data_IF_330966369746
#
_entry.id   IF_330966369746
#
_cell.length_a   1.000
_cell.length_b   1.000
_cell.length_c   1.000
_cell.angle_alpha   90.00
_cell.angle_beta   90.00
_cell.angle_gamma   90.00
#
_symmetry.space_group_name_H-M   'P 1'
#
loop_
_entity.id
_entity.type
_entity.pdbx_description
1 polymer ?
#
# COMPACT_ATOMS: atom_id res chain seq x y z
N UNK A 1 -35.03 -4.20 -22.63
CA UNK A 1 -33.72 -4.74 -21.20
C UNK A 1 -34.27 -6.05 -21.74
N UNK A 2 -32.73 -6.65 -22.33
CA UNK A 2 -32.35 -7.65 -22.48
C UNK A 2 -30.85 -7.98 -21.59
N UNK A 3 -31.60 -8.67 -20.82
CA UNK A 3 -29.95 -9.60 -19.82
C UNK A 3 -29.14 -10.83 -20.92
N UNK A 4 -28.29 -10.78 -21.00
CA UNK A 4 -27.76 -11.46 -21.93
C UNK A 4 -26.58 -11.90 -20.84
N UNK A 5 -27.44 -13.24 -20.29
CA UNK A 5 -25.97 -14.13 -19.86
C UNK A 5 -25.21 -14.50 -20.76
N UNK A 6 -23.43 -14.36 -20.15
CA UNK A 6 -22.76 -15.22 -20.60
C UNK A 6 -22.14 -16.71 -20.13
N UNK A 7 -22.70 -17.58 -20.56
CA UNK A 7 -21.98 -18.93 -20.28
C UNK A 7 -20.89 -19.20 -21.54
N UNK A 8 -19.16 -19.10 -20.99
CA UNK A 8 -18.76 -19.70 -21.84
C UNK A 8 -18.25 -21.10 -20.88
N UNK A 9 -18.72 -22.19 -21.85
CA UNK A 9 -17.94 -23.13 -21.50
C UNK A 9 -16.42 -23.61 -21.61
N UNK A 10 -16.32 -24.48 -20.39
CA UNK A 10 -14.90 -25.30 -20.48
C UNK A 10 -14.93 -26.58 -21.42
N UNK A 11 -13.70 -26.28 -22.24
CA UNK A 11 -13.64 -27.52 -23.38
C UNK A 11 -11.74 -27.69 -23.48
N UNK A 12 -10.89 -27.96 -22.75
CA UNK A 12 -9.66 -28.22 -22.38
C UNK A 12 -9.22 -29.16 -21.41
N UNK A 13 -9.62 -30.23 -21.97
CA UNK A 13 -8.44 -32.00 -21.33
C UNK A 13 -8.06 -32.42 -22.18
N UNK A 14 -6.12 -32.77 -22.04
CA UNK A 14 -5.27 -33.33 -22.87
C UNK A 14 -4.06 -32.54 -23.18
N UNK A 15 -3.30 -32.20 -22.23
CA UNK A 15 -2.28 -31.70 -22.28
C UNK A 15 -1.08 -31.21 -20.93
N UNK A 16 -2.02 -31.85 -20.09
CA UNK A 16 -1.38 -31.68 -18.65
C UNK A 16 -0.73 -32.50 -18.08
N UNK A 17 0.16 -33.04 -18.65
CA UNK A 17 0.88 -34.16 -18.04
C UNK A 17 3.20 -33.31 -18.47
N UNK A 18 2.74 -32.77 -18.72
CA UNK A 18 4.31 -32.61 -19.34
C UNK A 18 4.71 -31.13 -18.35
N UNK A 19 3.89 -30.56 -18.03
CA UNK A 19 4.00 -28.77 -17.28
C UNK A 19 4.26 -28.99 -16.00
N UNK A 20 4.16 -30.21 -15.04
CA UNK A 20 4.25 -29.80 -13.49
C UNK A 20 5.44 -29.75 -12.88
N UNK A 21 6.52 -31.09 -14.07
CA UNK A 21 7.89 -31.27 -13.27
C UNK A 21 8.78 -29.88 -13.78
N UNK A 22 8.22 -28.98 -14.52
CA UNK A 22 9.23 -27.95 -14.52
C UNK A 22 8.69 -26.41 -13.25
N UNK A 23 7.95 -26.70 -12.32
CA UNK A 23 7.03 -26.02 -11.44
C UNK A 23 7.39 -26.11 -9.95
N UNK A 24 8.38 -27.25 -10.01
CA UNK A 24 8.85 -27.94 -8.75
C UNK A 24 10.41 -26.33 -8.28
N UNK A 25 10.88 -26.36 -9.36
CA UNK A 25 12.47 -25.92 -9.24
C UNK A 25 12.43 -24.31 -8.60
N UNK A 26 11.25 -23.32 -9.50
CA UNK A 26 11.10 -21.82 -9.23
C UNK A 26 10.35 -22.23 -7.82
N UNK A 27 10.48 -23.00 -7.08
CA UNK A 27 9.55 -22.70 -5.52
C UNK A 27 11.17 -22.09 -4.42
N UNK A 28 12.42 -22.36 -4.48
CA UNK A 28 13.38 -21.88 -3.48
C UNK A 28 14.36 -20.65 -4.46
N UNK A 29 14.28 -20.38 -3.02
CA UNK A 29 15.20 -18.92 -2.96
C UNK A 29 16.99 -19.08 -2.43
N UNK A 30 17.73 -18.55 -3.07
CA UNK A 30 19.21 -19.49 -2.95
C UNK A 30 19.74 -17.67 -2.05
N UNK A 31 19.93 -17.66 -0.85
CA UNK A 31 20.48 -16.80 -0.50
C UNK A 31 22.18 -16.86 0.56
N UNK A 32 23.00 -16.46 0.01
CA UNK A 32 24.26 -16.89 0.68
C UNK A 32 24.94 -18.74 0.08
N UNK A 33 23.78 -18.91 -0.71
CA UNK A 33 24.41 -20.73 -0.52
C UNK A 33 23.51 -21.70 -0.09
N UNK A 34 22.76 -20.77 1.37
CA UNK A 34 21.51 -21.11 1.50
C UNK A 34 20.15 -21.53 0.60
N UNK A 35 19.43 -22.71 0.67
CA UNK A 35 18.05 -22.66 -0.30
C UNK A 35 17.35 -22.60 0.89
N UNK A 36 16.18 -21.53 0.70
CA UNK A 36 15.08 -21.02 1.60
C UNK A 36 13.87 -21.31 0.08
N UNK A 37 12.72 -22.34 0.96
CA UNK A 37 11.45 -22.41 0.15
C UNK A 37 10.57 -21.24 0.59
N UNK A 38 10.43 -21.01 -1.15
CA UNK A 38 9.09 -20.00 -1.12
C UNK A 38 7.57 -20.21 -0.73
N UNK A 39 6.56 -19.38 -0.08
CA UNK A 39 5.15 -20.03 -0.32
C UNK A 39 4.85 -20.63 -1.58
N UNK A 40 4.01 -21.83 -1.12
CA UNK A 40 3.50 -22.33 0.32
C UNK A 40 4.09 -22.71 1.49
N UNK A 41 5.51 -23.16 0.99
CA UNK A 41 5.83 -23.55 2.08
C UNK A 41 6.81 -23.31 3.06
N UNK A 42 6.63 -23.53 4.62
CA UNK A 42 6.85 -23.02 5.82
C UNK A 42 7.50 -22.99 6.30
N UNK A 43 8.99 -22.67 7.13
CA UNK A 43 9.84 -22.89 8.06
C UNK A 43 9.72 -22.65 9.31
N UNK A 44 10.53 -23.24 10.51
CA UNK A 44 10.41 -23.33 11.79
C UNK A 44 11.27 -21.99 12.41
N UNK A 45 12.34 -21.94 11.65
CA UNK A 45 13.50 -20.63 12.33
C UNK A 45 13.41 -19.24 11.06
N UNK A 46 13.11 -18.30 11.75
CA UNK A 46 13.93 -16.69 10.92
C UNK A 46 14.64 -17.38 9.50
N UNK A 47 14.57 -17.06 8.26
CA UNK A 47 15.27 -17.06 7.68
C UNK A 47 16.11 -15.40 7.57
N UNK A 48 17.87 -16.05 7.37
CA UNK A 48 18.88 -14.86 7.33
C UNK A 48 18.74 -14.00 6.24
N UNK A 49 17.52 -13.69 5.89
CA UNK A 49 17.74 -12.32 4.46
C UNK A 49 16.72 -11.35 5.09
N UNK A 50 17.76 -10.44 3.83
CA UNK A 50 16.99 -8.72 4.41
C UNK A 50 15.61 -8.38 4.07
N UNK A 51 15.04 -8.04 4.42
CA UNK A 51 13.55 -7.64 3.88
C UNK A 51 13.10 -6.39 3.26
N UNK A 52 12.49 -5.61 2.30
CA UNK A 52 12.40 -6.64 1.31
C UNK A 52 13.46 -7.79 0.80
N UNK A 53 13.90 -8.75 -0.16
CA UNK A 53 15.32 -9.04 -0.32
C UNK A 53 15.03 -9.05 -1.64
N UNK A 54 16.05 -8.24 -2.68
CA UNK A 54 15.88 -8.57 -4.05
C UNK A 54 16.80 -9.57 -4.63
N UNK A 55 16.31 -10.60 -5.24
CA UNK A 55 17.16 -11.20 -5.98
C UNK A 55 18.09 -10.98 -7.11
N UNK A 56 18.68 -11.48 -7.67
CA UNK A 56 19.43 -11.20 -8.85
C UNK A 56 18.75 -11.86 -9.90
N UNK A 57 17.76 -12.15 -10.24
CA UNK A 57 16.83 -11.64 -11.73
C UNK A 57 15.65 -10.70 -11.25
N UNK A 58 15.58 -10.19 -10.26
CA UNK A 58 14.65 -8.93 -9.58
C UNK A 58 13.43 -9.48 -9.47
N UNK A 59 13.29 -10.76 -8.89
CA UNK A 59 12.25 -10.87 -7.43
C UNK A 59 12.34 -10.29 -6.61
N UNK A 60 11.72 -9.62 -6.09
CA UNK A 60 11.34 -9.22 -4.43
C UNK A 60 10.57 -10.62 -3.54
N UNK A 61 11.29 -10.64 -2.82
CA UNK A 61 10.45 -11.16 -1.61
C UNK A 61 10.17 -10.48 -0.31
N UNK A 62 9.23 -10.96 0.07
CA UNK A 62 9.04 -10.45 1.87
C UNK A 62 9.19 -11.84 2.73
N UNK A 63 9.65 -12.06 4.18
CA UNK A 63 9.64 -12.81 4.89
C UNK A 63 8.26 -12.17 5.68
N UNK A 64 7.25 -13.08 5.57
CA UNK A 64 6.03 -13.06 6.51
C UNK A 64 5.96 -14.56 7.61
N UNK A 65 5.15 -13.67 9.12
CA UNK A 65 4.72 -14.92 9.33
C UNK A 65 3.53 -15.57 9.53
N UNK A 66 2.99 -16.42 10.18
CA UNK A 66 1.64 -17.37 9.70
C UNK A 66 0.91 -16.93 11.10
N UNK A 67 -0.12 -17.18 11.69
CA UNK A 67 -0.70 -17.58 12.81
C UNK A 67 -0.49 -18.42 13.23
N UNK A 68 0.45 -19.81 12.96
CA UNK A 68 0.66 -20.46 13.05
C UNK A 68 2.32 -20.14 14.03
N UNK A 69 3.00 -19.27 13.92
CA UNK A 69 4.39 -18.73 14.17
C UNK A 69 5.11 -18.95 13.32
N UNK A 70 4.72 -19.73 12.59
CA UNK A 70 6.11 -20.09 11.27
C UNK A 70 6.07 -19.45 10.50
N UNK A 71 7.50 -19.28 9.86
CA UNK A 71 7.77 -17.88 8.33
C UNK A 71 7.26 -18.62 7.09
N UNK A 72 7.40 -17.93 6.66
CA UNK A 72 7.35 -17.97 4.70
C UNK A 72 7.75 -16.87 4.03
N UNK A 73 8.37 -17.16 2.99
CA UNK A 73 9.33 -16.18 1.71
C UNK A 73 7.83 -15.91 0.79
N UNK A 74 7.50 -15.16 0.96
CA UNK A 74 6.85 -14.65 0.09
C UNK A 74 7.01 -13.15 -1.33
N UNK A 75 6.83 -14.45 -2.53
CA UNK A 75 7.23 -13.42 -3.58
C UNK A 75 6.25 -12.30 -4.04
N UNK A 76 6.75 -10.73 -4.32
CA UNK A 76 5.93 -9.80 -3.82
C UNK A 76 6.22 -8.78 -5.16
N UNK A 77 7.32 -9.30 -5.98
CA UNK A 77 7.45 -8.53 -7.28
C UNK A 77 6.95 -7.39 -7.28
N UNK A 78 6.63 -5.81 -7.41
CA UNK A 78 5.45 -5.44 -8.30
C UNK A 78 6.00 -5.51 -9.84
N UNK A 79 4.09 -5.17 -10.37
CA UNK A 79 4.38 -5.59 -12.21
C UNK A 79 4.55 -6.65 -12.26
N UNK A 80 5.60 -7.75 -11.36
CA UNK A 80 4.95 -9.23 -11.78
C UNK A 80 3.92 -10.02 -12.40
N UNK A 81 4.06 -11.58 -12.49
CA UNK A 81 2.89 -12.08 -13.15
C UNK A 81 2.07 -12.83 -12.04
N UNK A 82 2.23 -12.15 -11.47
CA UNK A 82 1.10 -12.65 -10.35
C UNK A 82 0.15 -11.13 -9.53
N UNK A 83 0.76 -9.91 -10.32
CA UNK A 83 0.31 -8.77 -9.53
C UNK A 83 -1.57 -9.00 -9.91
N UNK A 84 -1.92 -8.25 -9.03
CA UNK A 84 -3.40 -7.97 -8.88
C UNK A 84 -4.44 -7.01 -9.73
N UNK A 85 -3.39 -6.15 -10.07
CA UNK A 85 -3.35 -5.02 -10.95
C UNK A 85 -2.39 -4.69 -11.97
N UNK A 86 -2.21 -3.59 -12.98
CA UNK A 86 -0.95 -3.18 -13.11
C UNK A 86 -0.35 -1.93 -12.36
N UNK A 87 0.57 -2.86 -11.54
CA UNK A 87 1.10 -1.98 -10.17
C UNK A 87 2.36 -0.99 -11.29
N UNK A 88 3.00 -1.04 -11.97
CA UNK A 88 3.91 -0.59 -12.93
C UNK A 88 3.44 1.06 -14.03
N UNK A 89 2.48 1.55 -13.59
CA UNK A 89 1.73 2.48 -14.31
C UNK A 89 1.54 3.74 -13.79
N UNK A 90 2.08 4.76 -13.90
CA UNK A 90 1.81 5.96 -14.08
C UNK A 90 1.42 6.63 -15.00
N UNK A 91 0.14 7.45 -14.67
CA UNK A 91 -0.04 8.19 -16.31
C UNK A 91 0.62 9.30 -16.31
N UNK A 92 1.42 8.65 -17.65
CA UNK A 92 2.54 9.67 -17.74
C UNK A 92 1.80 10.87 -19.20
N UNK A 93 0.89 10.45 -19.31
CA UNK A 93 0.00 11.32 -20.27
C UNK A 93 -0.38 12.81 -19.31
N UNK A 94 -1.38 12.10 -18.26
CA UNK A 94 -1.75 13.54 -17.41
C UNK A 94 -0.27 14.25 -16.52
N UNK A 95 0.28 13.54 -16.06
CA UNK A 95 1.33 13.22 -15.13
C UNK A 95 3.19 13.11 -15.44
N UNK A 96 3.80 13.39 -16.34
CA UNK A 96 4.58 13.59 -17.04
C UNK A 96 5.99 13.70 -16.06
N UNK A 97 5.92 14.57 -15.43
CA UNK A 97 6.83 14.88 -14.03
C UNK A 97 6.85 13.81 -13.02
N UNK A 98 5.62 13.27 -12.76
CA UNK A 98 5.80 11.85 -12.40
C UNK A 98 5.80 11.02 -12.60
N UNK A 99 6.14 10.26 -13.54
CA UNK A 99 6.59 9.69 -14.84
C UNK A 99 8.07 9.55 -15.07
N UNK A 100 8.69 10.74 -14.86
CA UNK A 100 10.13 10.82 -14.87
C UNK A 100 10.73 10.80 -13.75
N UNK A 101 9.86 11.35 -12.60
CA UNK A 101 10.94 11.71 -11.07
C UNK A 101 10.44 10.94 -10.23
N UNK A 102 9.30 10.28 -10.20
CA UNK A 102 8.24 9.84 -9.18
C UNK A 102 8.22 10.79 -8.24
N UNK A 103 7.76 12.05 -8.56
CA UNK A 103 7.32 13.27 -7.76
C UNK A 103 6.13 14.61 -9.03
N UNK A 104 5.59 14.99 -8.38
CA UNK A 104 4.96 15.93 -9.36
C UNK A 104 5.51 17.47 -9.13
N UNK A 105 4.92 18.25 -9.96
CA UNK A 105 5.77 19.76 -10.48
C UNK A 105 4.76 20.38 -10.25
N UNK A 106 5.17 21.29 -9.71
CA UNK A 106 3.86 22.48 -8.93
C UNK A 106 2.95 23.15 -10.16
N UNK A 107 4.01 23.45 -10.72
CA UNK A 107 3.58 24.07 -12.19
C UNK A 107 2.54 23.37 -13.00
N UNK A 108 2.69 21.70 -13.28
CA UNK A 108 2.09 21.20 -13.40
C UNK A 108 0.47 20.88 -12.81
N UNK A 109 0.64 20.29 -11.77
CA UNK A 109 -0.93 20.51 -11.29
C UNK A 109 -1.31 21.66 -11.06
N UNK A 110 -0.91 22.72 -11.20
CA UNK A 110 -1.78 24.30 -11.47
C UNK A 110 -2.82 24.55 -12.63
N UNK A 111 -1.73 23.53 -13.36
CA UNK A 111 -2.37 23.79 -14.87
C UNK A 111 -3.58 22.32 -15.62
N UNK A 112 -3.62 21.36 -14.67
CA UNK A 112 -4.59 20.03 -14.47
C UNK A 112 -5.86 20.61 -14.62
N UNK A 113 -6.10 20.37 -15.78
CA UNK A 113 -7.85 20.63 -15.83
C UNK A 113 -8.82 19.25 -15.67
N UNK A 114 -7.92 18.10 -16.19
CA UNK A 114 -8.83 16.97 -16.24
C UNK A 114 -7.16 15.75 -15.99
N UNK A 115 -8.26 14.91 -15.21
CA UNK A 115 -7.10 13.10 -14.92
C UNK A 115 -8.28 12.29 -15.15
N UNK A 116 -7.68 11.83 -16.46
CA UNK A 116 -8.17 10.32 -17.21
C UNK A 116 -9.07 10.63 -17.78
N UNK A 117 -9.08 11.83 -18.39
CA UNK A 117 -10.63 12.45 -19.12
C UNK A 117 -11.49 13.09 -18.11
N UNK A 118 -11.80 12.89 -16.83
CA UNK A 118 -12.54 13.47 -15.80
C UNK A 118 -11.99 15.09 -15.46
N UNK A 119 -13.08 15.95 -15.38
CA UNK A 119 -12.70 17.02 -15.16
C UNK A 119 -12.62 17.03 -13.68
N UNK A 120 -11.66 18.01 -13.34
CA UNK A 120 -11.14 18.20 -11.69
C UNK A 120 -12.67 18.23 -11.11
N UNK A 121 -13.20 19.51 -11.31
CA UNK A 121 -14.66 19.71 -10.53
C UNK A 121 -15.75 18.77 -10.33
N UNK A 122 -15.72 17.56 -11.63
CA UNK A 122 -16.04 15.68 -11.71
C UNK A 122 -15.74 14.89 -10.57
N UNK A 123 -14.44 15.25 -10.49
CA UNK A 123 -13.86 14.39 -9.30
C UNK A 123 -13.65 14.80 -8.33
N UNK A 124 -13.67 16.30 -7.90
CA UNK A 124 -13.80 16.44 -6.66
C UNK A 124 -15.45 16.54 -6.16
N UNK A 125 -16.71 16.46 -7.03
CA UNK A 125 -17.80 15.82 -7.14
C UNK A 125 -17.74 14.22 -6.44
N UNK A 126 -17.33 13.57 -7.35
CA UNK A 126 -17.15 12.26 -6.71
C UNK A 126 -16.66 11.65 -5.38
N UNK A 127 -15.41 12.15 -4.86
CA UNK A 127 -14.85 11.96 -4.42
C UNK A 127 -15.12 12.49 -2.67
N UNK A 128 -15.93 13.28 -2.65
CA UNK A 128 -16.82 14.14 -1.44
C UNK A 128 -17.74 12.74 -0.82
N UNK A 129 -17.48 13.19 0.39
CA UNK A 129 -18.77 12.20 1.35
C UNK A 129 -20.26 12.26 0.53
N UNK A 130 -20.70 10.92 0.32
CA UNK A 130 -21.80 10.49 -0.23
C UNK A 130 -21.62 10.43 -1.78
N UNK A 131 -20.73 10.68 -2.53
CA UNK A 131 -20.16 10.37 -3.82
C UNK A 131 -20.51 9.15 -4.10
N UNK A 132 -19.05 9.01 -4.60
CA UNK A 132 -18.91 7.43 -5.21
C UNK A 132 -18.01 6.53 -3.47
N UNK A 133 -17.90 7.16 -2.78
CA UNK A 133 -17.76 6.73 -1.10
C UNK A 133 -18.74 7.28 -0.29
N UNK A 134 -18.74 6.98 1.56
CA UNK A 134 -19.71 7.14 1.86
C UNK A 134 -18.85 8.23 2.57
N UNK A 135 -17.57 7.80 3.36
CA UNK A 135 -17.14 8.62 3.85
C UNK A 135 -16.20 9.57 2.95
N UNK A 136 -15.77 9.50 1.47
CA UNK A 136 -15.67 9.81 0.80
C UNK A 136 -13.98 9.68 0.43
N UNK A 137 -13.19 9.85 -0.39
CA UNK A 137 -11.97 10.54 -0.89
C UNK A 137 -11.41 11.58 -0.49
N UNK A 138 -11.96 12.49 -0.80
CA UNK A 138 -11.77 13.77 -0.13
C UNK A 138 -12.75 14.61 0.97
N UNK A 139 -12.09 14.99 2.09
CA UNK A 139 -12.87 15.80 3.37
C UNK A 139 -13.80 16.62 2.43
N UNK A 140 -15.20 16.90 3.02
CA UNK A 140 -15.93 18.20 2.40
C UNK A 140 -15.46 19.01 2.00
N UNK A 141 -14.61 20.15 2.44
CA UNK A 141 -13.74 21.37 2.26
C UNK A 141 -12.55 20.91 1.37
N UNK A 142 -12.05 19.74 0.60
CA UNK A 142 -11.06 19.82 0.35
C UNK A 142 -11.32 19.63 -1.35
N UNK A 143 -10.37 19.81 -1.80
CA UNK A 143 -9.53 19.84 -3.43
C UNK A 143 -8.66 18.37 -3.97
N UNK A 144 -8.78 18.25 -4.77
CA UNK A 144 -8.03 16.67 -5.47
C UNK A 144 -6.51 17.79 -5.77
N UNK A 145 -6.52 19.07 -6.16
CA UNK A 145 -5.03 19.66 -6.57
C UNK A 145 -4.50 20.23 -5.38
N UNK A 146 -5.20 20.76 -4.56
CA UNK A 146 -4.69 21.11 -3.53
C UNK A 146 -3.91 19.84 -1.79
N UNK A 147 -4.54 18.43 -2.42
CA UNK A 147 -4.38 17.29 -1.48
C UNK A 147 -3.21 16.55 -2.75
N UNK A 148 -2.98 16.49 -3.47
CA UNK A 148 -1.63 16.19 -4.56
C UNK A 148 -0.47 17.33 -4.02
N UNK A 149 -0.50 18.16 -4.25
CA UNK A 149 0.48 19.37 -4.01
C UNK A 149 0.55 18.86 -2.27
N UNK A 150 -0.04 19.03 -1.94
CA UNK A 150 0.37 18.65 0.03
C UNK A 150 1.22 17.40 0.05
N UNK A 151 0.44 15.95 -0.17
CA UNK A 151 1.19 15.08 -0.41
C UNK A 151 2.51 14.92 -0.87
N UNK A 152 2.65 15.60 -2.03
CA UNK A 152 4.03 15.73 -2.82
C UNK A 152 5.14 16.55 -2.18
N UNK A 153 4.79 17.59 -1.13
CA UNK A 153 5.85 18.28 -0.52
C UNK A 153 5.90 17.41 0.39
N UNK A 154 5.02 16.37 1.23
CA UNK A 154 5.32 15.34 2.41
C UNK A 154 6.48 14.74 1.97
N UNK A 155 6.09 13.78 0.49
CA UNK A 155 6.75 13.08 0.28
C UNK A 155 8.27 13.46 -0.25
N UNK A 156 8.31 14.76 -1.18
CA UNK A 156 9.75 15.34 -1.35
C UNK A 156 10.09 15.49 -0.21
N UNK A 157 9.70 16.02 0.98
CA UNK A 157 10.81 16.26 2.43
C UNK A 157 11.47 14.95 2.61
N UNK A 158 10.73 14.58 2.92
CA UNK A 158 11.27 13.19 3.15
C UNK A 158 12.22 12.43 2.28
N UNK A 159 12.37 13.13 0.97
CA UNK A 159 13.80 12.46 0.16
C UNK A 159 13.13 11.11 -0.50
N UNK A 160 11.62 10.39 -0.32
CA UNK A 160 11.12 9.70 -1.34
C UNK A 160 10.47 10.32 -2.40
N UNK A 161 10.02 9.20 -3.02
CA UNK A 161 8.92 9.26 -4.55
C UNK A 161 7.41 8.50 -3.78
N UNK A 162 6.59 9.02 -4.79
CA UNK A 162 5.45 8.29 -4.95
C UNK A 162 5.47 6.53 -5.13
N UNK A 163 6.21 6.83 -5.93
CA UNK A 163 6.37 5.02 -6.37
C UNK A 163 7.36 4.43 -5.39
N UNK A 164 8.02 5.08 -4.14
CA UNK A 164 8.45 4.51 -3.44
C UNK A 164 7.91 4.35 -2.22
N UNK A 165 6.29 5.11 -2.27
CA UNK A 165 5.50 5.08 -1.54
C UNK A 165 4.66 4.07 -1.29
N UNK A 166 4.21 3.71 -2.66
CA UNK A 166 3.03 2.81 -3.06
C UNK A 166 3.70 1.29 -3.13
N UNK A 167 5.05 1.21 -3.36
CA UNK A 167 5.81 -0.29 -3.45
C UNK A 167 5.38 -1.01 -1.93
N UNK A 168 6.06 -0.86 -0.81
CA UNK A 168 5.39 -1.23 0.72
C UNK A 168 3.90 -1.77 0.24
N UNK A 169 2.98 -1.20 0.08
CA UNK A 169 1.51 -1.39 0.07
C UNK A 169 1.36 -2.34 -1.40
N UNK A 170 1.78 -2.52 -2.22
CA UNK A 170 1.70 -3.46 -3.09
C UNK A 170 2.50 -4.12 -2.76
N UNK A 171 3.69 -4.68 -1.82
CA UNK A 171 4.00 -5.83 -1.18
C UNK A 171 3.29 -6.31 -0.50
N UNK A 172 2.21 -6.02 0.24
CA UNK A 172 1.02 -6.22 1.06
C UNK A 172 0.04 -6.77 0.29
N UNK A 173 -0.71 -6.43 -1.11
CA UNK A 173 -1.28 -6.58 -2.55
C UNK A 173 -0.89 -7.84 -2.50
N UNK A 174 0.32 -8.16 -3.09
CA UNK A 174 0.70 -9.24 -3.56
C UNK A 174 0.92 -10.37 -2.60
N UNK A 175 1.23 -10.17 -1.59
CA UNK A 175 0.93 -10.86 -0.30
C UNK A 175 -0.43 -11.46 -0.51
N UNK A 176 -1.28 -10.79 -0.46
CA UNK A 176 -2.92 -11.24 -0.56
C UNK A 176 -3.33 -12.03 -1.52
N UNK A 177 -2.69 -11.64 -2.54
CA UNK A 177 -3.12 -12.25 -3.91
C UNK A 177 -2.47 -14.08 -3.98
N UNK A 178 -1.25 -14.05 -3.74
CA UNK A 178 -0.90 -15.14 -3.65
C UNK A 178 -1.24 -16.13 -2.41
N UNK A 179 -1.74 -15.77 -1.29
CA UNK A 179 -2.94 -16.27 -0.30
C UNK A 179 -4.06 -16.55 -0.83
N UNK A 180 -4.94 -16.25 -1.85
CA UNK A 180 -6.05 -16.08 -2.43
C UNK A 180 -5.69 -17.14 -3.35
N UNK A 181 -4.69 -17.37 -4.24
CA UNK A 181 -4.57 -18.24 -5.31
C UNK A 181 -3.94 -19.29 -4.35
N UNK A 182 -4.13 -19.78 -3.65
CA UNK A 182 -3.98 -21.31 -2.99
C UNK A 182 -5.33 -21.39 -1.47
N UNK A 183 -5.90 -20.55 -1.76
CA UNK A 183 -7.29 -20.80 -1.02
C UNK A 183 -7.16 -20.17 0.45
N UNK A 184 -6.22 -19.45 0.80
CA UNK A 184 -5.61 -19.31 2.31
C UNK A 184 -6.30 -18.03 2.98
N UNK A 185 -7.42 -18.22 1.81
CA UNK A 185 -8.68 -16.57 2.68
C UNK A 185 -9.90 -17.77 2.96
N UNK A 186 -10.24 -16.84 4.07
CA UNK A 186 -11.45 -17.63 5.20
C UNK A 186 -12.83 -16.65 4.21
N UNK A 187 -13.35 -17.62 3.35
CA UNK A 187 -14.65 -16.91 2.87
C UNK A 187 -15.42 -16.92 4.54
N UNK A 188 -15.61 -17.63 4.64
CA UNK A 188 -16.60 -17.67 6.05
C UNK A 188 -16.44 -16.60 7.05
N UNK A 189 -15.40 -15.85 7.47
CA UNK A 189 -15.30 -14.57 8.18
C UNK A 189 -14.61 -13.59 7.03
N UNK A 190 -14.78 -13.77 6.02
CA UNK A 190 -14.75 -12.64 4.87
C UNK A 190 -13.22 -11.92 5.15
N UNK A 191 -12.16 -12.65 5.67
CA UNK A 191 -10.96 -12.65 6.23
C UNK A 191 -9.65 -12.96 6.03
N UNK A 192 -8.65 -12.08 5.37
CA UNK A 192 -7.47 -12.61 5.39
C UNK A 192 -6.57 -13.23 7.15
N UNK A 193 -6.37 -14.35 6.96
CA UNK A 193 -6.35 -14.94 8.65
C UNK A 193 -4.65 -15.96 8.30
N UNK A 194 -4.36 -15.88 7.33
CA UNK A 194 -3.00 -16.55 6.92
C UNK A 194 -1.85 -16.16 7.63
N UNK A 195 -1.61 -14.71 6.78
CA UNK A 195 -0.38 -13.83 7.62
C UNK A 195 -0.76 -13.05 8.76
N UNK A 196 -0.19 -12.88 10.42
CA UNK A 196 -0.09 -12.31 11.32
C UNK A 196 0.96 -11.13 11.01
N UNK A 197 2.37 -11.14 10.39
CA UNK A 197 2.92 -10.27 10.17
C UNK A 197 3.45 -10.59 9.37
N UNK A 198 4.25 -9.47 8.34
CA UNK A 198 5.45 -9.25 7.81
C UNK A 198 6.37 -8.71 8.81
N UNK A 199 7.77 -9.41 7.64
CA UNK A 199 9.10 -8.37 8.46
C UNK A 199 9.40 -7.41 6.93
N UNK A 200 9.37 -6.14 7.22
CA UNK A 200 9.78 -5.07 6.30
C UNK A 200 11.29 -4.11 7.17
N UNK A 201 12.10 -4.19 6.34
CA UNK A 201 13.16 -3.66 6.62
C UNK A 201 13.68 -3.41 8.34
N UNK A 202 13.51 -4.81 8.49
CA UNK A 202 13.64 -5.48 10.22
C UNK A 202 12.67 -4.78 11.39
N UNK A 203 11.73 -4.26 10.40
CA UNK A 203 10.29 -3.49 11.37
C UNK A 203 9.39 -4.89 11.12
N UNK A 204 8.27 -5.07 12.25
CA UNK A 204 7.17 -6.04 12.17
C UNK A 204 5.81 -5.40 12.28
N UNK A 205 5.88 -5.49 10.80
CA UNK A 205 4.43 -4.81 10.19
C UNK A 205 3.25 -5.97 10.06
N UNK A 206 2.51 -5.33 11.06
CA UNK A 206 1.43 -6.63 11.40
C UNK A 206 0.05 -5.83 10.03
N UNK A 207 -0.67 -7.35 10.03
CA UNK A 207 -1.78 -6.87 8.46
C UNK A 207 -3.06 -7.49 8.98
N UNK A 208 -4.16 -6.98 8.75
CA UNK A 208 -5.00 -7.68 8.84
C UNK A 208 -6.55 -6.94 7.60
N UNK A 209 -6.91 -8.04 6.92
CA UNK A 209 -7.55 -7.69 5.68
C UNK A 209 -8.62 -8.19 5.81
N UNK A 210 -9.89 -7.90 5.14
CA UNK A 210 -11.28 -8.02 5.19
C UNK A 210 -11.95 -7.43 3.74
N UNK A 211 -12.23 -8.43 3.05
CA UNK A 211 -13.40 -8.35 1.81
C UNK A 211 -14.36 -7.15 2.61
N UNK A 212 -14.82 -6.30 1.36
CA UNK A 212 -16.14 -5.36 1.58
C UNK A 212 -17.25 -6.20 0.53
N UNK A 213 -18.77 -5.80 1.15
CA UNK A 213 -19.90 -6.65 0.35
C UNK A 213 -19.99 -6.05 -0.97
N UNK A 214 -19.12 -5.15 -1.40
CA UNK A 214 -19.02 -4.32 -2.68
C UNK A 214 -18.23 -3.26 -2.74
N UNK A 215 -18.01 -3.71 -4.23
CA UNK A 215 -16.59 -2.63 -4.65
C UNK A 215 -16.66 -1.01 -4.74
N UNK A 216 -15.53 -0.55 -4.41
CA UNK A 216 -15.58 0.92 -4.66
C UNK A 216 -15.03 1.48 -5.83
N UNK A 217 -15.89 2.03 -6.92
CA UNK A 217 -14.88 2.36 -8.09
C UNK A 217 -14.05 3.54 -7.59
N UNK A 218 -13.18 3.84 -8.63
CA UNK A 218 -12.23 5.11 -8.52
C UNK A 218 -13.02 6.25 -8.98
N UNK A 219 -12.34 7.22 -8.41
CA UNK A 219 -12.74 8.59 -8.82
C UNK A 219 -12.29 9.55 -10.54
N UNK A 220 -11.08 8.26 -10.68
CA UNK A 220 -10.19 8.63 -12.07
C UNK A 220 -10.81 8.50 -13.69
N UNK A 221 -11.48 7.14 -13.20
CA UNK A 221 -12.42 6.54 -14.52
C UNK A 221 -11.49 6.06 -15.22
N UNK A 222 -10.39 5.40 -14.74
CA UNK A 222 -9.35 4.60 -14.81
C UNK A 222 -9.79 2.73 -15.03
N UNK A 223 -10.95 2.57 -14.83
CA UNK A 223 -11.45 0.98 -14.83
C UNK A 223 -11.40 0.91 -13.18
N UNK A 224 -10.38 0.88 -12.35
CA UNK A 224 -10.16 0.12 -11.21
C UNK A 224 -11.22 0.71 -10.60
N UNK A 225 -11.56 -1.12 -9.66
CA UNK A 225 -12.22 -0.98 -8.75
C UNK A 225 -11.98 -2.12 -7.12
N UNK A 226 -11.95 -1.72 -6.01
CA UNK A 226 -11.32 -2.21 -4.86
C UNK A 226 -12.40 -3.28 -4.08
N UNK A 227 -12.19 -4.20 -3.50
CA UNK A 227 -13.12 -4.72 -2.77
C UNK A 227 -12.66 -5.42 -1.58
N UNK A 228 -11.22 -4.80 -1.27
CA UNK A 228 -10.63 -5.03 0.08
C UNK A 228 -10.39 -3.58 0.97
N UNK A 229 -10.76 -3.97 2.59
CA UNK A 229 -9.80 -2.92 3.39
C UNK A 229 -9.04 -3.49 4.08
N UNK A 230 -7.50 -2.89 4.37
CA UNK A 230 -6.04 -3.51 4.95
C UNK A 230 -6.45 -2.32 6.33
N UNK A 231 -5.65 -3.02 7.34
CA UNK A 231 -5.35 -2.28 8.62
C UNK A 231 -3.72 -2.78 8.75
N UNK A 232 -3.26 -2.18 8.46
CA UNK A 232 -1.66 -1.76 8.90
C UNK A 232 -0.91 -1.19 10.03
N UNK A 233 -0.37 -1.85 10.59
CA UNK A 233 0.21 -1.27 11.78
C UNK A 233 1.56 -1.31 12.27
N UNK A 234 2.44 -0.77 12.85
CA UNK A 234 3.37 -1.46 13.60
C UNK A 234 3.19 -0.65 15.09
N UNK A 235 3.91 -1.21 16.02
CA UNK A 235 4.79 -0.88 17.51
C UNK A 235 5.74 -0.14 17.20
N UNK A 236 6.04 1.18 18.06
CA UNK A 236 6.90 1.57 17.79
C UNK A 236 8.28 1.00 18.81
N UNK A 237 9.45 1.24 18.60
CA UNK A 237 9.87 0.58 19.53
C UNK A 237 10.77 1.22 21.00
N UNK A 238 11.14 0.89 21.88
CA UNK A 238 11.40 1.51 23.46
C UNK A 238 11.99 3.09 22.93
N UNK A 239 13.30 2.73 21.81
CA UNK A 239 14.05 4.11 21.59
C UNK A 239 13.07 5.37 21.13
N UNK A 240 12.34 4.55 19.68
CA UNK A 240 11.23 5.42 19.18
C UNK A 240 10.18 6.20 19.59
N UNK A 241 9.72 5.63 20.67
CA UNK A 241 8.83 6.10 21.79
C UNK A 241 9.25 6.98 23.05
N UNK A 242 10.69 6.80 23.17
CA UNK A 242 11.54 7.36 23.94
C UNK A 242 11.77 8.95 23.11
N UNK A 243 12.24 8.85 22.05
CA UNK A 243 12.23 10.19 21.08
C UNK A 243 10.42 10.57 20.91
N UNK A 244 9.78 10.34 20.56
CA UNK A 244 8.70 10.84 20.77
C UNK A 244 8.30 11.55 21.73
N UNK A 245 8.40 10.69 22.85
CA UNK A 245 8.16 11.39 24.17
C UNK A 245 9.10 13.07 24.24
N UNK A 246 10.49 12.94 24.23
CA UNK A 246 11.13 14.15 24.29
C UNK A 246 10.63 14.98 23.59
N UNK A 247 10.47 15.07 22.23
CA UNK A 247 9.94 15.69 21.12
C UNK A 247 9.03 16.60 21.28
N UNK A 248 7.66 15.32 21.48
CA UNK A 248 6.22 15.75 21.88
C UNK A 248 5.14 15.46 22.95
N UNK A 249 6.36 15.17 24.09
CA UNK A 249 6.00 15.26 25.51
C UNK A 249 4.94 16.50 25.88
N UNK A 250 4.88 17.77 25.29
CA UNK A 250 4.36 18.64 25.49
C UNK A 250 3.01 18.81 25.07
N UNK A 251 2.88 18.05 24.18
CA UNK A 251 0.91 17.71 23.94
C UNK A 251 0.50 17.11 24.83
N UNK A 252 -0.83 17.56 25.19
CA UNK A 252 -1.51 16.88 25.88
C UNK A 252 -1.82 15.58 25.90
N UNK A 253 -2.28 15.10 26.91
CA UNK A 253 -2.28 13.57 26.61
C UNK A 253 -3.18 12.73 25.31
N UNK A 254 -4.25 13.06 25.30
CA UNK A 254 -5.28 12.71 24.01
C UNK A 254 -4.51 13.55 22.57
N UNK A 255 -3.75 14.56 22.51
CA UNK A 255 -3.01 14.56 21.21
C UNK A 255 -2.09 14.35 21.03
N UNK A 256 -1.14 13.86 21.84
CA UNK A 256 0.10 12.61 21.73
C UNK A 256 -0.39 10.99 21.33
N UNK A 257 -1.48 10.95 22.08
CA UNK A 257 -2.06 9.24 21.63
C UNK A 257 -2.86 9.62 20.05
N UNK A 258 -3.37 10.89 19.73
CA UNK A 258 -3.49 10.92 18.11
C UNK A 258 -2.35 10.83 17.41
N UNK A 259 -1.63 11.91 17.42
CA UNK A 259 -0.03 11.90 16.88
C UNK A 259 0.48 10.16 16.72
N UNK A 260 1.05 9.30 17.96
CA UNK A 260 0.93 7.95 18.02
C UNK A 260 0.37 6.99 17.01
N UNK A 261 -1.08 6.50 17.48
CA UNK A 261 -2.09 6.31 16.61
C UNK A 261 -1.82 6.58 14.97
N UNK A 262 -1.79 7.36 14.62
CA UNK A 262 -1.82 8.16 13.07
C UNK A 262 -0.57 7.83 12.78
N UNK A 263 0.85 7.96 13.27
CA UNK A 263 2.22 7.58 12.96
C UNK A 263 2.24 5.95 12.70
N UNK A 264 1.61 5.15 13.53
CA UNK A 264 1.87 3.93 13.40
C UNK A 264 0.54 2.72 12.89
N UNK A 265 -0.46 3.26 12.99
CA UNK A 265 -1.74 3.03 11.99
C UNK A 265 -1.86 3.30 11.09
N UNK A 266 -2.55 2.78 9.62
CA UNK A 266 -3.20 3.10 8.82
C UNK A 266 -4.40 2.05 8.06
N UNK A 267 -5.68 2.58 7.61
CA UNK A 267 -6.58 1.79 7.01
C UNK A 267 -6.56 2.35 5.59
N UNK A 268 -6.22 0.99 4.72
CA UNK A 268 -6.15 1.48 3.36
C UNK A 268 -7.08 0.56 2.55
N UNK A 269 -7.79 1.19 1.58
CA UNK A 269 -8.41 0.62 0.43
C UNK A 269 -7.27 -0.39 -0.15
N UNK A 270 -8.28 -1.41 -1.37
CA UNK A 270 -7.03 -2.48 -2.14
C UNK A 270 -6.52 -1.00 -3.20
N UNK A 271 -7.09 -0.09 -3.98
CA UNK A 271 -7.01 0.48 -5.02
C UNK A 271 -5.98 1.45 -4.49
N UNK A 272 -5.60 1.97 -3.31
CA UNK A 272 -4.71 3.24 -3.06
C UNK A 272 -3.41 2.96 -3.25
N UNK A 273 -2.79 1.42 -3.45
CA UNK A 273 -0.94 1.86 -4.01
C UNK A 273 -1.52 2.22 -5.40
N UNK A 274 -2.55 1.49 -5.92
CA UNK A 274 -2.78 2.43 -7.52
C UNK A 274 -2.85 3.99 -7.34
N UNK A 275 -3.43 4.49 -7.00
CA UNK A 275 -3.72 5.91 -6.44
C UNK A 275 -1.88 6.56 -6.01
N UNK A 276 -1.34 6.16 -4.95
CA UNK A 276 0.06 6.74 -4.82
C UNK A 276 1.00 6.55 -6.41
N UNK A 277 0.51 5.18 -6.67
CA UNK A 277 1.87 4.96 -7.94
C UNK A 277 1.11 5.99 -9.21
N UNK A 278 0.13 6.12 -9.36
CA UNK A 278 -0.52 6.62 -10.92
C UNK A 278 -0.78 8.01 -10.36
N UNK A 279 -1.20 8.53 -9.64
CA UNK A 279 -1.26 10.02 -8.83
C UNK A 279 -0.82 10.67 -8.20
N UNK A 280 0.00 10.07 -7.25
CA UNK A 280 0.58 10.88 -5.70
C UNK A 280 -0.25 11.17 -4.84
N UNK A 281 -1.90 10.66 -5.26
CA UNK A 281 -2.94 10.89 -4.02
C UNK A 281 -3.21 9.79 -3.04
N UNK A 282 -3.16 10.01 -1.87
CA UNK A 282 -3.33 9.37 -0.35
C UNK A 282 -4.54 9.79 0.28
N UNK A 283 -5.35 10.13 -0.52
CA UNK A 283 -6.90 10.39 0.26
C UNK A 283 -6.61 11.86 0.73
N UNK A 284 -8.05 12.15 0.86
CA UNK A 284 -7.56 13.45 1.82
C UNK A 284 -8.28 13.07 3.16
N UNK A 285 -7.99 14.17 4.50
CA UNK A 285 -8.26 13.84 5.09
C UNK A 285 -9.86 13.22 5.75
N UNK A 286 -9.34 12.07 5.21
CA UNK A 286 -10.91 10.68 5.86
C UNK A 286 -10.15 9.85 6.43
N UNK A 287 -11.17 9.10 7.29
CA UNK A 287 -10.57 7.74 7.89
C UNK A 287 -10.03 6.68 7.06
N UNK A 288 -9.78 6.75 5.62
CA UNK A 288 -9.41 5.85 4.83
C UNK A 288 -8.08 6.48 4.19
N UNK A 289 -7.52 7.78 4.56
CA UNK A 289 -5.75 8.62 4.24
C UNK A 289 -4.96 7.51 4.70
N UNK A 290 -3.78 7.08 3.88
CA UNK A 290 -3.20 6.67 3.73
C UNK A 290 -1.48 7.68 4.15
N UNK A 291 -1.80 8.03 5.06
CA UNK A 291 -0.77 9.55 5.13
C UNK A 291 0.77 8.80 4.98
N UNK A 292 1.52 9.87 4.08
CA UNK A 292 3.11 9.70 3.28
C UNK A 292 3.72 9.65 4.83
N UNK A 293 3.75 9.89 5.95
CA UNK A 293 4.72 10.25 7.02
C UNK A 293 4.59 8.37 7.43
N UNK A 294 3.32 7.82 7.65
CA UNK A 294 3.10 7.02 8.47
C UNK A 294 3.62 5.62 7.11
N UNK A 295 3.64 5.78 6.01
CA UNK A 295 3.97 4.37 5.32
C UNK A 295 5.43 4.49 5.89
N UNK A 296 5.80 5.93 5.54
CA UNK A 296 7.65 5.42 5.80
C UNK A 296 8.21 5.47 7.02
N UNK A 297 6.74 5.87 8.06
CA UNK A 297 7.61 4.97 9.44
C UNK A 297 7.44 3.72 9.95
N UNK A 298 6.03 3.21 9.76
CA UNK A 298 5.73 1.76 9.27
C UNK A 298 6.54 0.84 8.83
N UNK A 299 6.69 1.19 7.78
CA UNK A 299 7.47 0.64 6.82
C UNK A 299 9.16 0.16 6.86
N UNK A 300 9.57 1.36 7.95
CA UNK A 300 10.81 1.53 8.03
C UNK A 300 11.82 2.30 7.21
N UNK A 301 10.54 3.13 6.04
CA UNK A 301 11.72 3.67 4.94
C UNK A 301 12.47 5.35 4.92
N UNK A 302 12.18 5.58 6.90
CA UNK A 302 12.79 6.46 7.61
C UNK A 302 12.52 6.02 8.78
N UNK A 303 13.49 6.32 9.56
CA UNK A 303 13.75 6.64 11.15
C UNK A 303 12.94 7.32 11.38
N UNK A 304 12.70 7.41 12.66
CA UNK A 304 11.70 8.96 13.24
C UNK A 304 12.34 9.82 13.06
N UNK A 305 13.43 9.58 13.42
CA UNK A 305 14.40 11.06 13.73
C UNK A 305 14.87 11.59 11.99
N UNK A 306 14.65 11.17 11.33
CA UNK A 306 14.82 10.95 10.03
C UNK A 306 13.44 11.93 9.11
N UNK A 307 12.31 11.26 10.03
CA UNK A 307 10.63 11.85 9.48
C UNK A 307 11.10 13.19 10.65
N UNK A 308 11.44 13.32 11.99
CA UNK A 308 11.45 14.68 12.43
C UNK A 308 12.54 15.78 11.91
N UNK A 309 13.57 14.97 11.17
CA UNK A 309 14.74 16.52 10.69
C UNK A 309 13.55 16.99 9.43
N UNK A 310 12.82 16.10 8.91
CA UNK A 310 12.20 16.94 7.56
C UNK A 310 11.26 17.79 8.20
N UNK A 311 10.42 17.73 9.63
CA UNK A 311 9.84 18.00 9.84
C UNK A 311 9.65 18.74 11.23
N UNK A 312 10.84 19.56 11.42
CA UNK A 312 11.07 19.52 12.88
C UNK A 312 10.18 20.53 13.99
N UNK A 313 9.92 19.17 14.71
CA UNK A 313 8.36 19.91 15.91
C UNK A 313 7.24 19.69 15.12
N UNK A 314 6.97 19.71 14.06
CA UNK A 314 5.98 19.28 12.90
C UNK A 314 5.22 18.16 12.80
N UNK A 315 5.45 17.18 13.35
CA UNK A 315 4.76 15.33 12.48
C UNK A 315 3.06 15.84 13.05
N UNK A 316 3.15 16.26 14.75
CA UNK A 316 1.49 15.89 15.14
C UNK A 316 0.57 17.01 14.35
N UNK A 317 1.00 18.62 13.67
CA UNK A 317 0.32 18.97 12.85
C UNK A 317 0.10 18.74 11.40
N UNK A 318 1.78 17.96 10.94
CA UNK A 318 1.05 17.53 9.46
C UNK A 318 -0.22 16.26 9.57
N UNK A 319 -0.02 15.00 10.69
CA UNK A 319 -0.77 14.24 10.90
C UNK A 319 -1.97 14.45 11.27
N UNK A 320 -2.11 15.53 12.17
CA UNK A 320 -3.53 16.28 12.27
C UNK A 320 -4.56 17.08 11.18
N UNK A 321 -3.50 17.83 10.57
CA UNK A 321 -4.19 18.37 8.99
C UNK A 321 -4.17 19.57 9.19
N UNK A 322 -3.65 20.09 10.56
CA UNK A 322 -3.59 21.33 10.84
C UNK A 322 -3.00 22.43 10.69
N UNK A 323 -1.94 22.40 9.08
CA UNK A 323 -1.38 23.85 8.69
C UNK A 323 -1.77 22.92 7.83
N UNK A 324 -2.96 22.82 6.78
CA UNK A 324 -3.54 23.41 5.85
C UNK A 324 -4.49 23.99 5.36
N UNK A 325 -4.63 25.14 5.90
CA UNK A 325 -5.51 26.51 5.42
C UNK A 325 -4.72 27.42 5.29
#
# INVERSE_FOLDING_TARGET
MKIIACFCAFSWILALSTLHAQEADSLILSNQGNPYPLYPKTVKIRPDISSPYLSADGQEVVPAVTEKGEYTLIPVTVGGPSAMVEEDVVDAKDFPTVARTGLHSLKELERTHSITGRSIEEINHLARPGGLSQDGFLAAGEDIISVLKQDNELVKAMGLTHPQMAKPLFHVLNMMQACLDQGDWNMAHHRWEYIHYALYHDKVVFLDAHDTKGGQLSIFDDGIMGGFWILIWREPTAQELAFLKEKYGHLEPPEFESLLDKLTHMLTGEIEPQYIQRYGFYEGHTGWRVDPIAIAFIFGLRSIEEIEAAFPGGLYDQLAGKLAY
#
